data_IF_020783810322
#
_entry.id   IF_020783810322
#
_cell.length_a   1.000
_cell.length_b   1.000
_cell.length_c   1.000
_cell.angle_alpha   90.00
_cell.angle_beta   90.00
_cell.angle_gamma   90.00
#
_symmetry.space_group_name_H-M   'P 1'
#
loop_
_entity.id
_entity.type
_entity.pdbx_description
1 polymer ?
#
# COMPACT_ATOMS: atom_id res chain seq x y z
N UNK A 1 -4.20 8.38 -15.33
CA UNK A 1 -2.64 8.43 -14.91
C UNK A 1 -1.79 9.03 -16.07
N UNK A 2 -1.23 10.16 -15.72
CA UNK A 2 -0.53 11.26 -16.59
C UNK A 2 0.99 10.10 -16.59
N UNK A 3 1.26 10.22 -17.65
CA UNK A 3 2.74 9.01 -17.43
C UNK A 3 3.50 9.97 -16.63
N UNK A 4 4.62 9.64 -16.25
CA UNK A 4 5.48 10.30 -15.37
C UNK A 4 6.50 10.96 -16.01
N UNK A 5 6.63 11.08 -17.13
CA UNK A 5 6.95 12.26 -18.09
C UNK A 5 6.69 13.40 -18.04
N UNK A 6 5.01 13.18 -17.92
CA UNK A 6 4.25 14.63 -18.04
C UNK A 6 4.48 15.52 -17.01
N UNK A 7 4.88 14.47 -15.30
CA UNK A 7 4.70 15.24 -14.48
C UNK A 7 6.21 15.96 -13.76
N UNK A 8 7.33 15.01 -14.39
CA UNK A 8 8.85 15.53 -14.76
C UNK A 8 9.06 16.27 -15.26
N UNK A 9 8.74 16.29 -16.25
CA UNK A 9 8.83 17.13 -17.87
C UNK A 9 10.35 16.41 -18.90
N UNK A 10 10.47 14.98 -18.15
CA UNK A 10 11.12 14.40 -18.97
C UNK A 10 10.72 13.92 -20.54
N UNK A 11 11.25 14.06 -21.30
CA UNK A 11 11.31 13.42 -22.82
C UNK A 11 11.39 11.81 -22.96
N UNK A 12 11.00 11.80 -23.90
CA UNK A 12 12.15 10.38 -24.87
C UNK A 12 13.29 10.13 -25.17
N UNK A 13 13.98 11.21 -25.40
CA UNK A 13 15.31 11.38 -25.79
C UNK A 13 15.73 11.33 -24.27
N UNK A 14 15.50 11.75 -22.75
CA UNK A 14 15.78 12.17 -22.13
C UNK A 14 16.08 10.70 -21.47
N UNK A 15 14.63 9.82 -21.24
CA UNK A 15 14.68 7.81 -21.10
C UNK A 15 15.58 7.29 -21.88
N UNK A 16 15.91 7.81 -23.22
CA UNK A 16 16.93 6.58 -23.81
C UNK A 16 18.27 6.69 -23.06
N UNK A 17 18.66 8.41 -22.78
CA UNK A 17 19.96 8.70 -22.35
C UNK A 17 20.22 7.97 -21.34
N UNK A 18 19.35 8.26 -19.96
CA UNK A 18 18.93 7.71 -18.95
C UNK A 18 19.71 5.98 -18.79
N UNK A 19 18.68 5.36 -20.18
CA UNK A 19 19.42 4.03 -20.10
C UNK A 19 20.58 3.51 -20.73
N UNK A 20 20.97 4.48 -21.70
CA UNK A 20 22.44 4.45 -22.39
C UNK A 20 23.59 4.54 -21.12
N UNK A 21 23.27 5.19 -20.66
CA UNK A 21 23.93 5.76 -19.04
C UNK A 21 24.12 4.69 -17.92
N UNK A 22 22.77 3.52 -18.26
CA UNK A 22 22.33 3.10 -16.82
C UNK A 22 22.14 3.09 -15.81
N UNK A 23 21.89 4.53 -15.71
CA UNK A 23 21.04 4.92 -14.44
C UNK A 23 19.88 4.54 -14.14
N UNK A 24 18.64 4.54 -15.55
CA UNK A 24 17.63 3.15 -15.22
C UNK A 24 17.45 2.34 -15.64
N UNK A 25 16.40 0.65 -15.07
CA UNK A 25 15.95 0.16 -16.04
C UNK A 25 15.00 -0.16 -16.03
N UNK A 26 14.67 -0.63 -17.51
CA UNK A 26 12.73 -1.16 -17.55
C UNK A 26 12.42 -2.20 -16.81
N UNK A 27 11.64 -2.34 -16.32
CA UNK A 27 11.02 -3.40 -15.71
C UNK A 27 9.47 -3.92 -16.62
N UNK A 28 9.46 -4.52 -17.36
CA UNK A 28 7.89 -4.81 -17.73
C UNK A 28 7.32 -5.68 -16.61
N UNK A 29 6.05 -5.15 -17.02
CA UNK A 29 4.97 -5.95 -16.28
C UNK A 29 3.43 -5.87 -17.10
N UNK A 30 2.54 -7.21 -17.02
CA UNK A 30 1.73 -6.90 -17.76
C UNK A 30 0.72 -5.91 -18.05
N UNK A 31 0.93 -5.02 -17.25
CA UNK A 31 -0.24 -3.83 -17.69
C UNK A 31 0.90 -2.00 -17.80
N UNK A 32 2.09 -2.89 -17.89
CA UNK A 32 2.40 -0.89 -17.78
C UNK A 32 4.40 -1.44 -17.73
N UNK A 33 5.22 -0.18 -18.16
CA UNK A 33 6.60 -0.01 -18.04
C UNK A 33 6.91 1.19 -16.82
N UNK A 34 7.63 0.18 -16.14
CA UNK A 34 8.24 0.96 -14.83
C UNK A 34 9.36 0.95 -15.01
N UNK A 35 10.06 1.91 -14.26
CA UNK A 35 11.76 2.25 -14.55
C UNK A 35 12.35 2.27 -12.83
N UNK A 36 13.22 1.60 -12.92
CA UNK A 36 14.17 1.54 -11.31
C UNK A 36 15.43 2.07 -11.57
N UNK A 37 15.91 2.63 -10.74
CA UNK A 37 17.13 3.23 -10.36
C UNK A 37 18.17 2.52 -10.21
N UNK A 38 19.13 1.90 -11.05
CA UNK A 38 20.11 1.12 -10.85
C UNK A 38 20.96 1.37 -9.72
N UNK A 39 21.98 0.63 -9.99
CA UNK A 39 22.87 1.21 -8.54
C UNK A 39 23.68 2.49 -8.58
N UNK A 40 24.24 2.62 -10.17
CA UNK A 40 24.82 3.83 -11.12
C UNK A 40 23.71 5.19 -10.46
N UNK A 41 22.66 4.51 -11.10
CA UNK A 41 21.37 6.06 -10.85
C UNK A 41 21.42 6.37 -9.11
N UNK A 42 21.41 5.43 -8.33
CA UNK A 42 21.20 5.68 -7.00
C UNK A 42 22.82 6.35 -6.53
N UNK A 43 23.74 6.17 -7.30
CA UNK A 43 24.98 6.56 -7.11
C UNK A 43 24.99 7.99 -7.29
N UNK A 44 24.90 8.48 -8.76
CA UNK A 44 25.01 9.23 -9.52
C UNK A 44 24.05 10.56 -8.17
N UNK A 45 22.38 10.16 -7.90
CA UNK A 45 21.45 10.64 -7.42
C UNK A 45 22.05 11.04 -5.81
N UNK A 46 23.09 10.13 -4.85
CA UNK A 46 23.49 10.56 -3.79
C UNK A 46 24.89 11.69 -4.27
N UNK A 47 25.66 11.63 -5.01
CA UNK A 47 26.64 12.65 -5.75
C UNK A 47 26.11 14.09 -5.44
N UNK A 48 24.69 13.92 -6.57
CA UNK A 48 23.56 15.23 -6.87
C UNK A 48 23.40 15.93 -5.65
N UNK A 49 22.69 14.93 -4.24
CA UNK A 49 22.60 15.77 -3.24
C UNK A 49 24.07 15.60 -1.88
N UNK A 50 25.01 16.19 -2.55
CA UNK A 50 26.29 15.98 -1.68
C UNK A 50 26.83 15.43 -0.90
N UNK A 51 26.89 13.93 -1.41
CA UNK A 51 27.08 13.10 -0.71
C UNK A 51 25.90 12.50 1.02
N UNK A 52 24.94 13.25 0.96
CA UNK A 52 23.60 12.72 1.55
C UNK A 52 23.18 11.34 0.70
N UNK A 53 23.31 10.10 1.17
CA UNK A 53 22.35 9.11 0.84
C UNK A 53 20.79 9.34 0.90
N UNK A 54 20.21 9.36 -0.48
CA UNK A 54 18.96 9.66 -0.64
C UNK A 54 18.42 8.47 0.81
N UNK A 55 17.52 9.17 1.14
CA UNK A 55 16.80 7.76 2.22
C UNK A 55 16.57 6.63 1.46
N UNK A 56 17.23 5.56 2.32
CA UNK A 56 16.61 4.41 1.56
C UNK A 56 15.62 4.27 1.38
N UNK A 57 15.28 3.88 -0.38
CA UNK A 57 13.86 3.42 -0.50
C UNK A 57 13.80 2.08 0.09
N UNK A 58 13.21 2.42 1.68
CA UNK A 58 12.47 1.31 2.08
C UNK A 58 11.35 0.33 1.21
N UNK A 59 12.22 -0.10 0.46
CA UNK A 59 11.66 -0.84 -0.79
C UNK A 59 11.48 -2.14 -0.06
N UNK A 60 10.71 -3.04 -0.23
CA UNK A 60 10.54 -3.99 0.68
C UNK A 60 10.75 -5.10 0.00
N UNK A 61 10.72 -6.21 0.06
CA UNK A 61 11.66 -7.13 -0.59
C UNK A 61 12.43 -7.46 -2.29
N UNK A 62 13.16 -7.72 -1.77
CA UNK A 62 14.39 -7.28 -3.51
C UNK A 62 13.69 -8.09 -4.61
N UNK A 63 12.19 -8.72 -4.07
CA UNK A 63 11.29 -9.24 -5.54
C UNK A 63 10.23 -8.39 -5.65
N UNK A 64 9.82 -7.70 -4.86
CA UNK A 64 8.17 -7.04 -4.97
C UNK A 64 8.35 -6.43 -6.39
N UNK A 65 7.20 -6.46 -6.55
CA UNK A 65 6.40 -6.21 -8.08
C UNK A 65 5.99 -4.33 -7.85
N UNK A 66 6.41 -3.95 -8.72
CA UNK A 66 6.40 -2.72 -9.24
C UNK A 66 4.64 -2.34 -9.21
N UNK A 67 3.60 -3.55 -9.20
CA UNK A 67 2.51 -3.43 -9.42
C UNK A 67 2.46 -2.67 -7.46
N UNK A 68 2.82 -3.74 -6.57
CA UNK A 68 2.77 -4.14 -5.44
C UNK A 68 3.39 -2.27 -4.96
N UNK A 69 5.07 -1.53 -5.47
CA UNK A 69 5.10 -0.89 -5.26
C UNK A 69 4.52 0.68 -5.01
N UNK A 70 3.58 0.70 -6.56
CA UNK A 70 2.78 1.70 -6.83
C UNK A 70 1.60 1.86 -5.95
N UNK A 71 1.18 0.57 -5.68
CA UNK A 71 0.11 0.97 -4.64
C UNK A 71 0.51 0.93 -3.17
N UNK A 72 1.84 0.92 -2.53
CA UNK A 72 2.55 1.51 -1.43
C UNK A 72 2.63 3.16 -1.70
N UNK A 73 3.14 3.32 -2.50
CA UNK A 73 3.59 4.93 -3.11
C UNK A 73 2.15 5.51 -2.96
N UNK A 74 1.19 4.81 -3.89
CA UNK A 74 -0.19 5.71 -3.96
C UNK A 74 -0.85 6.27 -2.75
N UNK A 75 -0.88 4.69 -1.61
CA UNK A 75 -1.27 5.37 -0.24
C UNK A 75 -0.60 5.43 0.29
N UNK A 76 0.85 5.97 0.34
CA UNK A 76 1.89 6.91 1.20
C UNK A 76 1.64 8.41 0.48
N UNK A 77 1.42 8.79 -0.52
CA UNK A 77 1.20 9.79 -1.20
C UNK A 77 -0.09 10.46 -0.61
N UNK A 78 -1.60 9.45 -0.33
CA UNK A 78 -2.37 10.24 0.14
C UNK A 78 -2.26 10.40 1.36
N UNK A 79 -1.90 9.56 2.38
CA UNK A 79 -1.85 9.76 3.76
C UNK A 79 -0.83 10.45 4.04
N UNK A 80 0.12 11.39 3.49
CA UNK A 80 1.36 12.44 3.07
C UNK A 80 0.46 13.70 3.23
N UNK A 81 -0.82 13.52 1.78
CA UNK A 81 -1.70 14.95 1.81
C UNK A 81 -2.68 14.97 3.18
N UNK A 82 -2.93 13.86 3.79
CA UNK A 82 -3.69 14.21 4.33
C UNK A 82 -3.01 14.39 6.06
N UNK A 83 -1.63 13.76 6.21
CA UNK A 83 -0.72 14.30 7.52
C UNK A 83 -0.89 16.48 7.35
N UNK A 84 -0.43 16.47 6.28
CA UNK A 84 -0.54 18.28 5.65
C UNK A 84 -1.51 18.99 6.37
N UNK A 85 -2.66 18.38 6.50
CA UNK A 85 -4.13 19.19 6.88
C UNK A 85 -3.92 19.41 8.66
N UNK A 86 -4.34 20.65 8.77
CA UNK A 86 -4.54 21.12 9.82
C UNK A 86 -5.77 19.96 10.53
N UNK A 87 -5.07 19.74 12.05
CA UNK A 87 -5.62 18.93 12.78
C UNK A 87 -6.37 17.35 12.56
N UNK A 88 -5.04 17.06 11.21
CA UNK A 88 -5.60 15.38 10.86
C UNK A 88 -4.76 14.55 12.20
N UNK A 89 -5.68 13.82 12.22
CA UNK A 89 -5.30 12.72 13.29
C UNK A 89 -3.69 11.77 12.60
N UNK A 90 -3.05 11.81 11.48
CA UNK A 90 -1.91 11.20 11.11
C UNK A 90 -1.08 12.49 11.14
N UNK A 91 0.23 12.55 11.86
CA UNK A 91 1.09 13.37 11.74
C UNK A 91 2.84 12.65 10.86
N UNK A 92 2.65 11.74 10.95
CA UNK A 92 3.71 10.92 9.69
C UNK A 92 2.91 9.49 8.91
N UNK A 93 3.90 9.24 7.67
CA UNK A 93 3.61 8.03 7.39
C UNK A 93 5.28 7.39 6.97
N UNK A 94 4.82 6.27 7.18
CA UNK A 94 6.32 4.85 7.33
C UNK A 94 5.73 4.14 6.58
N UNK A 95 6.77 4.12 5.60
CA UNK A 95 6.61 2.38 4.61
C UNK A 95 7.26 1.69 5.04
N UNK A 96 6.94 0.19 4.80
CA UNK A 96 7.46 -1.19 5.43
C UNK A 96 7.73 -0.80 6.66
N UNK A 97 6.57 -0.38 7.78
CA UNK A 97 7.27 -0.41 9.18
C UNK A 97 6.47 -1.96 9.87
N UNK A 98 7.58 -1.77 10.99
CA UNK A 98 7.66 -2.93 11.94
C UNK A 98 7.53 -2.14 13.53
N UNK A 99 6.33 -2.50 14.21
CA UNK A 99 6.42 -2.78 15.21
C UNK A 99 7.93 -3.06 16.50
N UNK A 100 8.24 -1.94 16.85
CA UNK A 100 9.28 -2.43 17.84
C UNK A 100 10.04 -4.00 18.51
N UNK A 101 8.77 -4.40 18.97
CA UNK A 101 9.16 -6.00 19.57
C UNK A 101 8.32 -7.20 18.47
N UNK A 102 7.69 -6.54 17.18
CA UNK A 102 7.49 -7.87 16.55
C UNK A 102 8.47 -7.95 14.83
N UNK A 103 7.90 -9.24 14.89
CA UNK A 103 8.79 -9.88 13.63
C UNK A 103 7.80 -9.18 12.09
N UNK A 104 7.02 -9.01 12.43
CA UNK A 104 5.59 -8.78 11.21
C UNK A 104 6.21 -7.05 10.65
N UNK A 105 5.85 -7.33 9.32
CA UNK A 105 6.02 -5.57 8.76
C UNK A 105 5.30 -5.41 7.56
N UNK A 106 4.19 -4.38 8.38
CA UNK A 106 3.26 -3.67 7.54
C UNK A 106 3.69 -2.78 6.17
N UNK A 107 3.07 -2.73 5.20
CA UNK A 107 3.61 -2.49 3.71
C UNK A 107 3.22 -0.88 4.18
N UNK A 108 2.23 -0.35 4.85
CA UNK A 108 2.21 1.14 4.96
C UNK A 108 2.19 1.74 6.29
N UNK A 109 2.11 2.78 7.42
CA UNK A 109 1.58 2.77 8.31
C UNK A 109 1.31 4.43 8.17
N UNK A 110 0.15 5.25 8.31
CA UNK A 110 0.11 6.87 9.31
C UNK A 110 0.00 6.54 10.52
N UNK A 111 1.01 7.44 11.29
CA UNK A 111 1.40 7.25 12.69
C UNK A 111 0.67 8.61 13.05
N UNK A 112 0.47 8.92 14.24
CA UNK A 112 -0.53 10.13 15.33
C UNK A 112 1.08 10.18 15.95
N UNK A 113 0.33 11.69 16.83
CA UNK A 113 1.41 12.25 17.61
C UNK A 113 2.66 11.61 18.29
N UNK A 114 2.04 10.82 18.95
CA UNK A 114 2.63 9.72 19.90
C UNK A 114 3.55 8.11 18.97
N UNK A 115 3.55 8.42 17.63
CA UNK A 115 3.75 7.32 17.14
C UNK A 115 3.24 6.18 16.96
N UNK A 116 1.65 6.36 17.48
CA UNK A 116 0.77 5.20 17.93
C UNK A 116 0.33 5.18 16.10
N UNK A 117 -0.05 3.82 15.68
CA UNK A 117 -0.65 3.64 14.54
C UNK A 117 -1.91 4.23 14.19
N UNK A 118 -2.50 5.00 13.31
CA UNK A 118 -3.72 5.37 13.27
C UNK A 118 -4.07 4.48 11.72
N UNK A 119 -3.63 4.53 10.87
CA UNK A 119 -4.06 3.88 9.91
C UNK A 119 -3.01 2.67 9.70
N UNK A 120 -3.41 1.68 8.84
CA UNK A 120 -2.44 0.57 8.39
C UNK A 120 -2.99 0.34 7.54
N UNK A 121 -1.90 -0.11 6.00
CA UNK A 121 -2.18 -0.22 5.17
C UNK A 121 -1.49 -1.86 4.74
N UNK A 122 -2.32 -2.97 4.10
CA UNK A 122 -1.63 -3.71 3.27
C UNK A 122 -2.02 -3.88 1.72
N UNK A 123 -1.21 -3.80 0.84
CA UNK A 123 -0.82 -3.88 -0.28
C UNK A 123 -0.79 -5.41 -0.68
N UNK A 124 -2.38 -5.66 -1.61
CA UNK A 124 -2.22 -7.31 -2.17
C UNK A 124 -1.58 -7.80 -3.27
N UNK A 125 -0.85 -8.70 -3.46
CA UNK A 125 -0.24 -9.30 -4.99
C UNK A 125 -1.24 -10.40 -5.45
N UNK A 126 -1.62 -10.97 -6.54
CA UNK A 126 -2.01 -11.90 -7.06
C UNK A 126 -1.12 -13.04 -6.98
N UNK A 127 -0.14 -12.78 -6.86
CA UNK A 127 0.50 -14.41 -6.69
C UNK A 127 1.34 -14.84 -5.37
N UNK A 128 0.67 -14.01 -4.27
CA UNK A 128 0.73 -14.74 -3.05
C UNK A 128 -0.01 -15.62 -2.58
N UNK A 129 -0.25 -16.42 -1.64
CA UNK A 129 -0.35 -17.52 -1.18
C UNK A 129 -1.45 -17.03 0.03
N UNK A 130 -2.53 -15.99 -0.78
CA UNK A 130 -3.44 -15.34 0.09
C UNK A 130 -4.89 -16.33 1.42
N UNK A 131 -4.55 -17.61 1.42
CA UNK A 131 -4.92 -17.91 2.86
C UNK A 131 -4.23 -18.30 3.55
N UNK A 132 -2.85 -18.34 3.58
CA UNK A 132 -1.56 -17.77 4.60
C UNK A 132 -1.96 -16.73 4.84
N UNK A 133 -1.15 -15.80 3.72
CA UNK A 133 -0.50 -14.52 4.09
C UNK A 133 -1.48 -13.29 4.51
N UNK A 134 -3.18 -13.70 3.87
CA UNK A 134 -4.04 -12.90 4.25
C UNK A 134 -4.79 -12.69 5.83
N UNK A 135 -4.69 -13.61 6.32
CA UNK A 135 -4.84 -13.87 7.69
C UNK A 135 -3.80 -13.21 8.64
N UNK A 136 -2.40 -13.85 8.11
CA UNK A 136 -1.47 -13.05 9.12
C UNK A 136 -1.08 -12.06 9.02
N UNK A 137 -1.48 -11.29 7.72
CA UNK A 137 -1.16 -9.96 7.73
C UNK A 137 -2.67 -9.07 8.37
N UNK A 138 -3.44 -9.60 8.46
CA UNK A 138 -4.72 -9.15 9.41
C UNK A 138 -4.17 -8.98 10.43
N UNK A 139 -3.84 -10.16 11.08
CA UNK A 139 -3.60 -9.88 12.19
C UNK A 139 -2.38 -9.09 13.04
N UNK A 140 -1.62 -8.76 12.30
CA UNK A 140 -0.58 -7.76 11.91
C UNK A 140 -1.26 -6.27 12.51
N UNK A 141 -2.25 -6.35 11.45
CA UNK A 141 -2.66 -4.81 11.36
C UNK A 141 -3.59 -4.83 12.56
N UNK A 142 -4.02 -5.28 13.20
CA UNK A 142 -5.21 -5.93 13.88
C UNK A 142 -4.40 -5.32 15.44
N UNK A 143 -3.32 -6.27 15.70
CA UNK A 143 -2.50 -6.17 16.92
C UNK A 143 -2.09 -4.35 16.79
N UNK A 144 -1.95 -3.74 16.05
CA UNK A 144 -1.46 -2.47 15.88
C UNK A 144 -2.71 -1.65 16.36
N UNK A 145 -3.97 -2.02 16.58
CA UNK A 145 -5.30 -1.50 16.84
C UNK A 145 -5.48 0.06 16.63
N UNK A 146 -5.16 0.07 15.09
CA UNK A 146 -5.85 1.15 14.40
C UNK A 146 -7.11 1.62 14.16
N UNK A 147 -7.35 2.94 13.65
CA UNK A 147 -8.71 3.54 13.64
C UNK A 147 -9.37 2.90 12.46
N UNK A 148 -7.89 2.91 11.38
CA UNK A 148 -8.52 2.15 10.68
C UNK A 148 -7.53 1.14 9.36
N UNK A 149 -7.67 -0.06 9.22
CA UNK A 149 -7.56 -0.85 8.15
C UNK A 149 -7.59 -0.86 7.29
N UNK A 150 -6.56 -0.64 6.00
CA UNK A 150 -7.07 -0.47 5.06
C UNK A 150 -6.30 -1.73 4.19
N UNK A 151 -6.95 -2.54 3.38
CA UNK A 151 -6.35 -3.54 1.99
C UNK A 151 -6.32 -2.71 0.87
N UNK A 152 -5.62 -2.87 0.14
CA UNK A 152 -5.10 -2.22 -1.15
C UNK A 152 -5.25 -3.07 -2.17
N UNK A 153 -5.89 -3.68 -3.60
CA UNK A 153 -5.68 -4.25 -4.56
C UNK A 153 -5.48 -3.47 -5.45
N UNK A 154 -4.74 -4.62 -6.66
CA UNK A 154 -4.53 -3.73 -8.17
C UNK A 154 -6.61 -3.48 -9.02
N UNK A 155 -6.86 -5.00 -8.40
CA UNK A 155 -8.25 -4.90 -9.37
C UNK A 155 -9.06 -5.55 -8.24
N UNK A 156 -10.88 -4.97 -8.53
CA UNK A 156 -11.65 -6.08 -8.03
C UNK A 156 -12.13 -7.08 -7.71
N UNK A 157 -11.47 -8.17 -8.77
CA UNK A 157 -11.26 -9.64 -8.36
C UNK A 157 -10.33 -9.86 -7.50
N UNK A 158 -9.15 -9.66 -7.22
CA UNK A 158 -8.43 -9.55 -5.81
C UNK A 158 -8.62 -9.73 -4.70
N UNK A 159 -9.68 -7.92 -4.82
CA UNK A 159 -10.25 -7.49 -3.68
C UNK A 159 -11.07 -8.96 -3.11
N UNK A 160 -12.19 -9.60 -3.94
CA UNK A 160 -13.08 -10.51 -3.18
C UNK A 160 -12.19 -11.78 -2.96
N UNK A 161 -10.84 -12.04 -3.69
CA UNK A 161 -10.41 -12.96 -3.02
C UNK A 161 -10.05 -12.88 -1.73
N UNK A 162 -9.28 -11.50 -1.24
CA UNK A 162 -9.03 -10.84 -0.19
C UNK A 162 -10.19 -10.95 1.00
N UNK A 163 -11.37 -10.30 0.89
CA UNK A 163 -12.29 -11.19 1.09
C UNK A 163 -12.88 -12.38 1.30
N UNK A 164 -12.62 -12.77 0.93
CA UNK A 164 -12.57 -14.85 0.79
C UNK A 164 -11.66 -15.46 1.57
N UNK A 165 -10.78 -14.89 2.03
CA UNK A 165 -9.34 -15.67 2.37
C UNK A 165 -9.98 -15.17 4.13
N UNK A 166 -10.28 -13.45 4.16
CA UNK A 166 -10.99 -12.92 5.66
C UNK A 166 -11.74 -13.87 6.06
N UNK A 167 -13.01 -13.85 5.58
CA UNK A 167 -14.26 -14.85 5.38
C UNK A 167 -13.81 -16.15 6.03
N UNK A 168 -12.73 -16.68 5.86
CA UNK A 168 -12.36 -17.78 6.45
C UNK A 168 -12.91 -19.47 5.46
N UNK A 169 -12.46 -20.81 5.86
CA UNK A 169 -13.32 -21.77 5.63
C UNK A 169 -13.24 -22.65 6.93
N UNK A 170 -13.62 -23.95 6.15
CA UNK A 170 -13.36 -25.20 7.49
C UNK A 170 -12.36 -25.42 7.37
N UNK A 171 -11.30 -24.78 7.27
CA UNK A 171 -9.42 -24.62 7.57
C UNK A 171 -9.11 -23.72 8.34
N UNK A 172 -9.74 -22.65 8.51
CA UNK A 172 -9.12 -20.90 8.54
C UNK A 172 -10.20 -20.99 9.41
N UNK A 173 -9.84 -19.74 10.73
CA UNK A 173 -11.08 -19.25 11.35
C UNK A 173 -11.67 -17.56 10.54
N UNK A 174 -12.52 -17.49 10.46
CA UNK A 174 -12.86 -16.25 10.09
C UNK A 174 -12.02 -15.15 10.54
N UNK A 175 -11.79 -13.83 9.88
CA UNK A 175 -11.35 -12.79 10.54
C UNK A 175 -12.49 -11.74 10.67
N UNK A 176 -13.26 -11.68 9.46
CA UNK A 176 -14.38 -10.97 9.37
C UNK A 176 -15.69 -11.73 9.67
N UNK A 177 -16.78 -10.61 10.17
CA UNK A 177 -17.99 -11.26 10.69
C UNK A 177 -19.09 -11.35 9.35
N UNK A 178 -18.43 -11.82 8.18
CA UNK A 178 -18.96 -11.74 6.91
C UNK A 178 -20.17 -13.07 6.68
N UNK A 179 -20.84 -13.14 6.02
CA UNK A 179 -21.22 -14.93 5.90
C UNK A 179 -20.93 -15.18 4.35
N UNK A 180 -19.97 -16.65 4.13
CA UNK A 180 -19.74 -17.11 2.83
C UNK A 180 -20.60 -16.93 1.92
N UNK A 181 -22.06 -16.88 2.10
CA UNK A 181 -22.85 -16.91 1.41
C UNK A 181 -23.33 -15.15 0.75
N UNK A 182 -22.82 -14.37 1.53
CA UNK A 182 -23.12 -12.93 1.22
C UNK A 182 -21.41 -12.07 0.33
N UNK A 183 -20.43 -13.20 0.03
CA UNK A 183 -19.60 -12.54 -0.86
C UNK A 183 -20.08 -12.70 -2.24
N UNK A 184 -20.29 -11.39 -2.83
CA UNK A 184 -20.53 -10.98 -3.46
C UNK A 184 -19.97 -11.07 -5.14
N UNK A 185 -20.25 -11.48 -6.17
CA UNK A 185 -19.69 -11.52 -7.45
C UNK A 185 -18.20 -10.68 -7.73
N UNK A 186 -17.01 -11.08 -8.02
CA UNK A 186 -16.01 -10.10 -8.53
C UNK A 186 -16.43 -9.04 -9.43
N UNK A 187 -17.91 -8.34 -10.22
CA UNK A 187 -17.70 -7.95 -10.78
C UNK A 187 -18.59 -6.61 -9.60
N UNK A 188 -18.82 -6.77 -8.57
CA UNK A 188 -19.47 -6.17 -7.81
C UNK A 188 -18.37 -5.17 -7.27
N UNK A 189 -18.60 -3.64 -7.00
CA UNK A 189 -17.71 -2.65 -6.52
C UNK A 189 -17.38 -2.82 -5.03
N UNK A 190 -16.07 -3.04 -4.28
CA UNK A 190 -15.28 -3.43 -3.49
C UNK A 190 -16.03 -1.73 -2.07
N UNK A 191 -16.27 -0.89 -2.12
CA UNK A 191 -17.56 -0.20 -1.35
C UNK A 191 -18.29 -0.59 -1.00
N UNK A 192 -19.34 -1.90 -1.35
CA UNK A 192 -20.46 -2.30 -1.24
C UNK A 192 -19.71 -3.42 -0.01
N UNK A 193 -18.48 -3.45 0.48
CA UNK A 193 -18.29 -3.91 2.12
C UNK A 193 -18.13 -3.10 3.11
N UNK A 194 -18.65 -3.19 3.77
CA UNK A 194 -18.35 -2.26 5.08
C UNK A 194 -17.79 -2.92 6.13
N UNK A 195 -16.73 -3.10 6.91
CA UNK A 195 -16.08 -4.15 7.73
C UNK A 195 -16.09 -2.63 9.27
N UNK A 196 -16.19 -3.57 10.45
CA UNK A 196 -16.01 -3.08 11.88
C UNK A 196 -15.40 -4.16 12.58
N UNK A 197 -13.89 -4.67 11.72
CA UNK A 197 -13.16 -5.63 12.37
C UNK A 197 -11.44 -4.83 12.14
N UNK A 198 -10.46 -5.26 13.50
CA UNK A 198 -9.94 -4.52 13.65
C UNK A 198 -8.75 -4.37 12.79
N UNK A 199 -8.69 -5.48 11.80
CA UNK A 199 -7.26 -5.99 10.65
C UNK A 199 -7.76 -5.55 9.24
N UNK A 200 -9.65 -4.99 9.25
CA UNK A 200 -9.96 -4.84 8.05
C UNK A 200 -10.95 -4.31 8.10
N UNK A 201 -10.76 -2.15 8.17
CA UNK A 201 -12.06 -0.93 7.88
C UNK A 201 -12.25 -1.38 6.28
N UNK A 202 -11.40 -1.37 5.62
CA UNK A 202 -12.01 -1.28 3.95
C UNK A 202 -10.82 -2.00 3.12
N UNK A 203 -11.54 -2.53 2.13
CA UNK A 203 -10.89 -3.07 0.80
C UNK A 203 -10.92 -2.19 0.04
N UNK A 204 -9.79 -1.57 -0.80
CA UNK A 204 -10.13 -0.59 -2.31
C UNK A 204 -9.48 -1.10 -3.40
N UNK A 205 -9.72 -0.25 -4.53
CA UNK A 205 -8.86 -0.38 -5.50
C UNK A 205 -7.38 0.56 -5.36
N UNK A 206 -6.53 0.27 -5.92
CA UNK A 206 -5.35 1.57 -5.96
C UNK A 206 -6.03 2.72 -6.61
N UNK A 207 -7.03 2.87 -7.64
CA UNK A 207 -7.49 3.71 -8.40
C UNK A 207 -8.74 4.37 -7.56
N UNK A 208 -9.05 4.18 -6.66
CA UNK A 208 -10.00 4.69 -5.10
C UNK A 208 -8.91 5.33 -4.30
N UNK A 209 -7.93 5.40 -4.24
CA UNK A 209 -6.99 6.04 -3.18
C UNK A 209 -6.97 7.28 -3.47
N UNK A 210 -7.57 8.08 -2.05
CA UNK A 210 -7.10 9.55 -2.00
C UNK A 210 -7.14 9.99 -0.58
N UNK A 211 -6.61 11.38 -0.07
CA UNK A 211 -6.81 11.32 1.25
C UNK A 211 -8.36 11.63 2.35
N UNK A 212 -9.41 11.88 1.18
CA UNK A 212 -10.40 11.77 1.55
C UNK A 212 -11.11 10.40 2.03
N UNK A 213 -10.49 9.21 1.45
CA UNK A 213 -10.98 8.07 1.83
C UNK A 213 -10.45 8.02 3.19
N UNK A 214 -9.20 7.82 3.73
CA UNK A 214 -8.79 7.90 4.54
C UNK A 214 -9.53 8.85 5.58
N UNK A 215 -9.17 9.98 5.40
CA UNK A 215 -9.77 10.78 6.58
C UNK A 215 -10.99 10.23 7.23
N UNK A 216 -12.47 9.98 6.00
CA UNK A 216 -13.74 9.21 5.95
C UNK A 216 -13.21 8.04 7.01
N UNK A 217 -12.57 7.02 6.81
CA UNK A 217 -12.18 5.46 7.40
C UNK A 217 -11.90 5.78 8.75
N UNK A 218 -10.73 6.72 9.33
CA UNK A 218 -10.72 6.93 10.35
C UNK A 218 -11.56 7.79 10.87
N UNK A 219 -12.58 8.45 10.44
CA UNK A 219 -13.61 8.83 11.44
C UNK A 219 -15.12 7.83 11.67
N UNK A 220 -14.97 7.26 10.94
CA UNK A 220 -16.01 6.13 10.68
C UNK A 220 -15.42 4.82 12.20
N UNK A 221 -13.90 4.77 12.04
CA UNK A 221 -13.64 3.65 13.23
C UNK A 221 -13.07 4.24 14.18
N UNK A 222 -13.24 5.70 14.47
CA UNK A 222 -12.81 6.07 15.82
C UNK A 222 -14.89 6.39 16.86
N UNK A 223 -15.62 5.66 16.47
CA UNK A 223 -16.72 5.84 16.75
C UNK A 223 -17.00 4.93 17.97
N UNK A 224 -16.42 3.80 18.91
CA UNK A 224 -16.64 3.19 19.20
C UNK A 224 -16.04 3.26 20.41
#
# INVERSE_FOLDING_TARGET
MRPLRDEVGCTSADETELKEMDLISLQNELRGKYYHLTDEGRGLLRDLRNGADPPEPKYGDANESAAHIKGVEKAAQALGELAQRPSSPVHSVERYWSPPDERTRLDLVGLGVNDEPVVTVEVERPTNDLNTGVPADYDAMADCEPSAAVWLVANRALGHRVVTALVGSSKHEARIPLDPAEIKSSSTPLDRYSFSAPGCTAIRTYSAVTPELFDQLIVEGGKD
#
